data_IF_573681027945
#
_entry.id   IF_573681027945
#
_cell.length_a   1.000
_cell.length_b   1.000
_cell.length_c   1.000
_cell.angle_alpha   90.00
_cell.angle_beta   90.00
_cell.angle_gamma   90.00
#
_symmetry.space_group_name_H-M   'P 1'
#
loop_
_entity.id
_entity.type
_entity.pdbx_description
1 polymer ?
#
# COMPACT_ATOMS: atom_id res chain seq x y z
N UNK A 1 -20.96 2.54 7.97
CA UNK A 1 -21.13 0.98 9.16
C UNK A 1 -19.46 0.11 8.96
N UNK A 2 -18.20 0.40 9.96
CA UNK A 2 -17.22 0.08 9.90
C UNK A 2 -17.12 -1.62 9.58
N UNK A 3 -16.56 -2.03 9.16
CA UNK A 3 -15.65 -3.18 8.29
C UNK A 3 -15.80 -4.40 9.46
N UNK A 4 -16.26 -5.47 9.47
CA UNK A 4 -16.41 -6.59 10.37
C UNK A 4 -14.92 -7.07 10.90
N UNK A 5 -13.55 -6.59 10.06
CA UNK A 5 -12.08 -6.82 9.58
C UNK A 5 -11.52 -6.56 11.18
N UNK A 6 -11.17 -7.00 12.19
CA UNK A 6 -10.80 -6.86 13.26
C UNK A 6 -9.37 -6.11 13.58
N UNK A 7 -8.52 -5.94 12.74
CA UNK A 7 -7.19 -4.86 12.74
C UNK A 7 -7.18 -4.74 11.24
N UNK A 8 -6.88 -3.26 11.02
CA UNK A 8 -6.66 -2.80 9.48
C UNK A 8 -5.37 -2.59 9.48
N UNK A 9 -4.97 -3.09 8.31
CA UNK A 9 -3.17 -3.22 8.20
C UNK A 9 -3.39 -2.44 6.32
N UNK A 10 -2.31 -1.07 7.30
CA UNK A 10 -2.41 -0.11 5.70
C UNK A 10 -0.72 0.09 5.37
N UNK A 11 -0.49 0.27 4.34
CA UNK A 11 0.72 0.15 4.10
C UNK A 11 0.91 1.53 3.31
N UNK A 12 1.95 2.18 3.57
CA UNK A 12 2.41 3.58 3.09
C UNK A 12 3.59 3.74 2.18
N UNK A 13 3.31 4.48 1.21
CA UNK A 13 4.16 3.98 -0.25
C UNK A 13 4.09 5.32 -0.94
N UNK A 14 5.75 5.88 -0.63
CA UNK A 14 6.17 7.31 -1.19
C UNK A 14 7.39 7.74 -1.80
N UNK A 15 7.98 8.73 -1.81
CA UNK A 15 9.18 9.36 -2.07
C UNK A 15 10.07 9.70 -0.93
N UNK A 16 9.33 10.51 0.24
CA UNK A 16 9.67 11.25 1.01
C UNK A 16 9.29 10.40 2.08
N UNK A 17 10.40 10.39 3.37
CA UNK A 17 10.38 9.77 4.63
C UNK A 17 9.59 10.89 5.41
N UNK A 18 9.67 11.81 5.32
CA UNK A 18 9.15 12.71 6.05
C UNK A 18 7.98 13.27 5.31
N UNK A 19 6.96 13.07 4.23
CA UNK A 19 6.07 12.86 3.93
C UNK A 19 5.15 11.94 4.27
N UNK A 20 5.60 10.60 4.09
CA UNK A 20 4.57 9.16 5.05
C UNK A 20 5.25 9.20 6.13
N UNK A 21 5.80 9.92 6.88
CA UNK A 21 6.32 9.97 8.53
C UNK A 21 4.71 11.14 8.85
N UNK A 22 4.31 12.27 8.50
CA UNK A 22 3.64 12.88 8.51
C UNK A 22 2.03 12.56 8.20
N UNK A 23 2.44 11.94 7.13
CA UNK A 23 0.59 10.73 6.71
C UNK A 23 0.33 9.98 7.99
N UNK A 24 1.12 8.98 8.49
CA UNK A 24 1.71 7.72 9.39
C UNK A 24 1.16 8.53 10.61
N UNK A 25 1.47 9.49 11.09
CA UNK A 25 1.48 10.06 11.98
C UNK A 25 -0.10 10.96 12.14
N UNK A 26 -0.51 11.51 11.06
CA UNK A 26 -1.94 12.29 10.93
C UNK A 26 -2.85 10.77 11.03
N UNK A 27 -2.75 10.20 10.67
CA UNK A 27 -3.61 8.59 10.47
C UNK A 27 -3.69 8.36 12.14
N UNK A 28 -2.70 8.13 12.94
CA UNK A 28 -2.70 7.53 13.97
C UNK A 28 -2.94 9.21 15.35
N UNK A 29 -2.96 9.68 15.00
CA UNK A 29 -3.14 10.89 15.28
C UNK A 29 -2.05 11.45 16.55
N UNK A 30 -0.58 11.33 16.52
CA UNK A 30 0.34 11.17 17.06
C UNK A 30 1.30 10.87 16.70
N UNK A 31 2.73 11.56 17.31
CA UNK A 31 4.11 11.50 16.35
C UNK A 31 4.49 9.73 17.20
N UNK A 32 4.23 8.97 16.10
CA UNK A 32 4.89 7.71 16.17
C UNK A 32 5.86 7.35 15.34
N UNK A 33 6.21 8.27 13.87
CA UNK A 33 6.81 7.70 13.21
C UNK A 33 8.15 9.00 12.75
N UNK A 34 9.23 8.53 13.21
CA UNK A 34 10.66 10.00 12.97
C UNK A 34 10.19 10.09 11.64
N UNK A 35 10.77 11.36 11.07
CA UNK A 35 10.94 11.60 9.67
C UNK A 35 12.34 12.07 9.62
N UNK A 36 13.32 11.94 10.49
CA UNK A 36 14.48 11.62 10.31
C UNK A 36 15.30 9.68 10.21
N UNK A 37 14.39 9.00 10.19
CA UNK A 37 14.25 7.39 9.62
C UNK A 37 15.58 7.26 8.64
N UNK A 38 16.52 6.34 8.52
CA UNK A 38 16.97 6.06 7.24
C UNK A 38 16.03 5.67 6.48
N UNK A 39 15.91 5.91 4.88
CA UNK A 39 15.17 6.10 4.21
C UNK A 39 14.62 4.40 3.95
N UNK A 40 15.63 3.48 4.25
CA UNK A 40 16.09 2.41 3.49
C UNK A 40 15.09 1.26 4.31
N UNK A 41 14.74 2.01 6.22
CA UNK A 41 14.43 0.79 7.21
C UNK A 41 12.41 1.46 6.98
N UNK A 42 12.02 -0.38 6.82
CA UNK A 42 10.58 -0.28 6.89
C UNK A 42 10.07 -0.54 8.46
N UNK A 43 9.19 0.56 8.17
CA UNK A 43 8.97 0.40 9.76
C UNK A 43 7.10 0.06 10.06
N UNK A 44 7.53 -0.94 11.31
CA UNK A 44 5.67 -1.02 11.69
C UNK A 44 5.08 -0.67 13.15
N UNK A 45 3.99 -0.05 12.98
CA UNK A 45 3.49 0.85 14.03
C UNK A 45 2.17 0.26 14.30
N UNK A 46 1.73 0.11 15.41
CA UNK A 46 0.14 -0.12 15.72
C UNK A 46 -0.63 0.88 16.83
N UNK A 47 -1.80 1.03 16.07
CA UNK A 47 -1.87 1.98 17.05
C UNK A 47 -3.82 1.36 16.96
N UNK A 48 -4.46 2.35 17.89
CA UNK A 48 -6.06 2.44 17.97
C UNK A 48 -6.54 3.72 17.65
N UNK A 49 -6.97 3.62 16.34
CA UNK A 49 -7.98 4.97 15.84
C UNK A 49 -9.27 4.76 15.88
N UNK A 50 -9.97 5.72 16.74
CA UNK A 50 -11.34 5.42 17.58
C UNK A 50 -11.85 4.15 18.15
N UNK A 51 -12.28 3.29 17.16
CA UNK A 51 -12.49 1.89 17.41
C UNK A 51 -11.83 0.79 17.24
N UNK A 52 -11.05 1.28 16.05
CA UNK A 52 -10.20 0.12 15.45
C UNK A 52 -8.57 0.36 15.52
N UNK A 53 -8.52 -1.44 15.58
CA UNK A 53 -6.84 -1.17 15.85
C UNK A 53 -6.04 -0.92 14.35
N UNK A 54 -5.26 -0.71 13.75
CA UNK A 54 -4.80 0.17 12.67
C UNK A 54 -3.35 -0.29 12.83
N UNK A 55 -2.32 -1.54 12.11
CA UNK A 55 -1.20 -1.15 12.05
C UNK A 55 -1.31 -0.47 10.55
N UNK A 56 0.37 0.38 10.96
CA UNK A 56 0.67 1.16 9.91
C UNK A 56 1.96 0.20 9.52
N UNK A 57 2.44 0.36 8.23
CA UNK A 57 3.76 0.02 7.73
C UNK A 57 3.90 1.07 6.92
N UNK A 58 5.01 1.72 7.66
CA UNK A 58 5.68 2.69 6.23
C UNK A 58 6.88 2.11 6.22
N UNK A 59 6.87 2.38 4.40
CA UNK A 59 7.55 1.86 3.36
C UNK A 59 8.42 3.31 2.59
N UNK A 60 9.11 4.02 3.46
CA UNK A 60 9.43 4.97 2.41
C UNK A 60 10.11 4.60 1.15
N UNK A 61 10.59 5.32 0.01
CA UNK A 61 11.51 5.18 -1.32
C UNK A 61 10.83 4.23 -1.95
N UNK A 62 9.78 3.78 -1.68
CA UNK A 62 9.54 2.29 -2.88
C UNK A 62 8.86 3.12 -4.03
N UNK A 63 8.75 4.62 -4.38
CA UNK A 63 8.67 5.44 -5.39
C UNK A 63 9.79 6.38 -6.03
N UNK A 64 10.64 6.44 -5.37
CA UNK A 64 11.94 6.55 -5.34
C UNK A 64 12.53 6.49 -7.00
N UNK A 65 12.84 6.87 -7.84
CA UNK A 65 14.16 7.16 -9.53
C UNK A 65 15.23 6.45 -9.10
N UNK A 66 15.53 6.90 -8.08
CA UNK A 66 17.43 6.67 -7.96
C UNK A 66 17.48 5.72 -7.25
N UNK A 67 17.13 4.79 -7.00
CA UNK A 67 16.76 3.72 -5.66
C UNK A 67 17.09 2.51 -6.83
N UNK A 68 18.20 1.22 -6.75
CA UNK A 68 18.14 0.28 -7.66
C UNK A 68 17.18 -0.59 -7.53
N UNK A 69 16.57 -1.57 -8.66
CA UNK A 69 15.56 -2.32 -8.55
C UNK A 69 15.82 -3.65 -7.49
N UNK A 70 17.03 -4.15 -6.93
CA UNK A 70 17.34 -4.63 -5.72
C UNK A 70 16.93 -4.11 -4.23
N UNK A 71 17.22 -2.65 -4.33
CA UNK A 71 17.02 -1.91 -3.05
C UNK A 71 15.17 -1.77 -3.07
N UNK A 72 14.34 -1.47 -4.58
CA UNK A 72 13.07 -1.93 -4.49
C UNK A 72 12.51 -2.80 -4.35
N UNK A 73 13.65 -4.15 -5.02
CA UNK A 73 12.85 -5.88 -3.97
C UNK A 73 12.65 -5.81 -2.51
N UNK A 74 14.25 -5.45 -2.41
CA UNK A 74 14.26 -5.79 -0.66
C UNK A 74 13.12 -5.37 0.08
N UNK A 75 12.99 -3.63 0.04
CA UNK A 75 11.98 -3.29 0.59
C UNK A 75 10.58 -3.23 0.20
N UNK A 76 10.30 -3.84 -0.57
CA UNK A 76 9.06 -4.50 -1.20
C UNK A 76 8.59 -5.71 -0.65
N UNK A 77 9.47 -6.77 -0.26
CA UNK A 77 9.58 -7.75 0.16
C UNK A 77 9.21 -7.82 1.81
N UNK A 78 10.00 -7.03 2.43
CA UNK A 78 9.71 -6.57 3.70
C UNK A 78 8.90 -6.04 3.87
N UNK A 79 7.79 -4.81 3.51
CA UNK A 79 6.68 -4.48 3.51
C UNK A 79 5.56 -5.64 3.69
N UNK A 80 5.90 -6.85 2.57
CA UNK A 80 5.19 -7.76 2.11
C UNK A 80 4.96 -8.41 3.74
N UNK A 81 6.14 -8.77 4.35
CA UNK A 81 6.15 -9.67 4.94
C UNK A 81 5.57 -8.95 6.71
N UNK A 82 6.15 -7.83 6.87
CA UNK A 82 5.71 -6.87 7.85
C UNK A 82 3.63 -6.64 7.92
N UNK A 83 3.46 -7.02 6.95
CA UNK A 83 1.22 -6.60 6.59
C UNK A 83 1.30 -7.89 6.43
N UNK A 84 1.55 -9.44 6.85
CA UNK A 84 1.32 -10.76 6.82
C UNK A 84 -0.21 -10.64 7.42
N UNK A 85 -1.23 -11.17 6.58
CA UNK A 85 -1.38 -12.18 5.59
C UNK A 85 -1.01 -11.28 4.82
N UNK A 86 -1.27 -9.76 4.64
CA UNK A 86 -0.96 -9.02 3.45
C UNK A 86 -1.64 -7.41 3.79
N UNK A 87 -1.57 -6.39 3.23
CA UNK A 87 -2.34 -5.13 3.24
C UNK A 87 -3.66 -5.20 3.14
N UNK A 88 -4.33 -4.62 3.66
CA UNK A 88 -5.82 -4.08 3.22
C UNK A 88 -5.93 -2.68 2.60
N UNK A 89 -5.00 -1.77 3.01
CA UNK A 89 -5.05 -0.88 2.13
C UNK A 89 -4.22 -0.11 1.78
N UNK A 90 -3.00 0.67 0.90
CA UNK A 90 -2.29 0.53 0.07
C UNK A 90 -2.75 2.20 -0.15
N UNK A 91 -1.60 3.20 0.56
CA UNK A 91 -1.30 4.32 0.64
C UNK A 91 -0.36 4.71 -0.76
N UNK A 92 -0.60 5.53 -1.65
CA UNK A 92 0.43 6.47 -2.17
C UNK A 92 0.16 7.64 -2.05
N UNK A 93 1.43 8.07 -1.44
CA UNK A 93 1.83 9.59 -0.67
C UNK A 93 2.45 10.54 -2.16
N UNK A 94 1.83 10.94 -2.26
CA UNK A 94 2.43 12.22 -3.60
C UNK A 94 2.01 13.57 -3.58
N UNK A 95 3.06 14.15 -3.90
CA UNK A 95 3.51 15.61 -4.08
C UNK A 95 2.93 16.02 -5.79
N UNK A 96 1.43 16.88 -5.76
CA UNK A 96 1.18 16.90 -6.86
C UNK A 96 1.93 17.50 -7.50
N UNK A 97 2.77 18.65 -7.11
CA UNK A 97 3.85 19.80 -7.77
C UNK A 97 4.99 18.73 -8.57
N UNK A 98 4.99 17.23 -7.62
CA UNK A 98 6.28 16.61 -8.25
C UNK A 98 6.33 15.44 -9.08
N UNK A 99 4.49 15.00 -8.99
CA UNK A 99 4.34 13.91 -9.56
C UNK A 99 4.34 13.79 -11.17
N UNK A 100 5.34 12.88 -12.02
CA UNK A 100 6.26 12.52 -13.30
C UNK A 100 5.46 11.56 -13.74
N UNK A 101 5.92 11.22 -15.37
CA UNK A 101 5.53 10.29 -16.06
C UNK A 101 6.39 8.91 -15.05
N UNK A 102 7.54 9.14 -14.81
CA UNK A 102 8.41 8.51 -13.99
C UNK A 102 7.76 7.47 -12.61
N UNK A 103 6.89 8.37 -12.08
CA UNK A 103 5.85 8.21 -10.80
C UNK A 103 4.99 7.07 -11.43
N UNK A 104 4.24 7.25 -12.84
CA UNK A 104 3.27 6.57 -13.24
C UNK A 104 3.73 5.16 -13.38
N UNK A 105 5.02 5.05 -13.74
CA UNK A 105 5.31 4.26 -14.03
C UNK A 105 5.87 2.81 -13.11
N UNK A 106 6.62 3.62 -12.09
CA UNK A 106 6.89 3.22 -10.60
C UNK A 106 6.03 2.81 -9.62
N UNK A 107 4.57 3.50 -10.02
CA UNK A 107 3.67 3.18 -9.04
C UNK A 107 3.02 1.80 -9.83
N UNK A 108 2.76 1.29 -11.09
CA UNK A 108 2.29 0.34 -12.45
C UNK A 108 3.48 -0.70 -11.36
N UNK A 109 4.99 -0.80 -12.04
CA UNK A 109 5.71 -1.68 -11.25
C UNK A 109 5.88 -2.17 -9.77
N UNK A 110 5.26 -1.26 -8.71
CA UNK A 110 5.37 -1.54 -7.17
C UNK A 110 3.92 -2.34 -7.51
N UNK A 111 3.01 -1.80 -7.43
CA UNK A 111 1.36 -2.13 -7.64
C UNK A 111 1.10 -3.47 -8.29
N UNK A 112 1.71 -3.70 -9.52
CA UNK A 112 1.43 -4.75 -10.60
C UNK A 112 0.05 -4.79 -10.91
N UNK A 113 -0.49 -5.78 -11.06
CA UNK A 113 -1.47 -6.17 -11.58
C UNK A 113 -2.73 -5.32 -10.75
N UNK A 114 -3.97 -5.41 -12.04
CA UNK A 114 -5.25 -4.78 -11.57
C UNK A 114 -5.88 -4.81 -9.87
N UNK A 115 -5.45 -5.90 -9.11
CA UNK A 115 -5.74 -6.21 -7.80
C UNK A 115 -5.01 -5.36 -7.09
N UNK A 116 -3.70 -5.48 -7.08
CA UNK A 116 -2.98 -4.29 -6.38
C UNK A 116 -3.55 -2.63 -6.55
N UNK A 117 -3.88 -2.47 -7.61
CA UNK A 117 -5.04 -0.71 -7.53
C UNK A 117 -6.09 -1.18 -6.62
N UNK A 118 -6.91 -1.97 -7.02
CA UNK A 118 -8.23 -2.26 -5.72
C UNK A 118 -7.92 -1.71 -4.42
N UNK A 119 -6.66 -2.56 -3.89
CA UNK A 119 -6.45 -2.01 -2.83
C UNK A 119 -5.94 -0.50 -2.11
N UNK A 120 -5.48 0.23 -3.33
CA UNK A 120 -4.91 1.65 -3.12
C UNK A 120 -5.79 2.34 -3.13
N UNK A 121 -5.47 3.81 -2.41
CA UNK A 121 -5.72 5.40 -2.74
C UNK A 121 -4.71 6.16 -2.65
N UNK A 122 -4.62 7.27 -3.90
CA UNK A 122 -3.80 8.16 -3.18
C UNK A 122 -4.29 9.52 -2.35
N UNK A 123 -3.12 9.43 -1.72
CA UNK A 123 -3.16 10.86 -0.70
C UNK A 123 -1.93 11.66 -1.39
N UNK A 124 -2.58 13.10 -1.25
CA UNK A 124 -1.52 14.36 -2.19
C UNK A 124 -1.59 14.78 -0.46
N UNK A 125 -0.02 15.51 0.00
CA UNK A 125 0.01 16.03 1.22
C UNK A 125 0.18 17.80 0.93
N UNK A 126 0.15 18.35 -0.80
CA UNK A 126 0.10 19.48 -0.43
C UNK A 126 -1.36 19.98 -1.74
N UNK A 127 -1.78 21.28 -1.56
CA UNK A 127 -2.42 22.03 -2.63
C UNK A 127 -1.45 22.47 -3.73
N UNK A 128 -2.16 22.27 -5.24
CA UNK A 128 -1.67 22.59 -5.81
C UNK A 128 -2.67 23.59 -6.54
N UNK A 129 -2.14 24.43 -7.39
CA UNK A 129 -3.12 25.30 -7.94
C UNK A 129 -3.45 24.69 -9.60
N UNK A 130 -2.22 24.09 -9.77
CA UNK A 130 -2.18 23.63 -11.42
C UNK A 130 -2.57 21.86 -11.19
N UNK A 131 -3.27 21.84 -12.46
CA UNK A 131 -3.60 20.14 -12.59
C UNK A 131 -2.55 19.37 -13.26
N UNK A 132 -1.77 18.59 -12.39
CA UNK A 132 -1.19 17.76 -12.66
C UNK A 132 -1.98 16.30 -13.34
N UNK A 133 -1.72 16.44 -14.70
CA UNK A 133 -2.34 14.90 -15.60
C UNK A 133 -2.21 13.42 -15.17
N UNK A 134 -0.60 13.42 -14.85
CA UNK A 134 -0.53 12.61 -14.59
C UNK A 134 -0.54 12.18 -12.96
N UNK A 135 -0.73 12.55 -12.13
CA UNK A 135 -1.43 12.21 -11.31
C UNK A 135 -2.76 12.05 -11.15
N UNK A 136 -3.34 12.50 -12.33
CA UNK A 136 -5.14 12.29 -12.22
C UNK A 136 -5.13 11.28 -13.14
N UNK A 137 -4.06 10.57 -13.98
CA UNK A 137 -4.32 9.55 -14.42
C UNK A 137 -3.87 8.31 -13.19
N UNK A 138 -3.04 8.37 -12.22
CA UNK A 138 -2.86 7.63 -11.04
C UNK A 138 -3.92 7.53 -10.20
N UNK A 139 -4.86 8.59 -10.16
CA UNK A 139 -5.81 8.49 -9.45
C UNK A 139 -6.79 7.60 -10.16
N UNK A 140 -7.33 7.60 -10.98
CA UNK A 140 -8.12 6.88 -12.09
C UNK A 140 -7.95 5.56 -12.11
N UNK A 141 -7.01 4.87 -12.12
CA UNK A 141 -6.29 3.82 -11.67
C UNK A 141 -6.72 3.24 -10.35
N UNK A 142 -6.33 4.05 -9.56
CA UNK A 142 -6.84 3.98 -7.74
C UNK A 142 -8.14 4.24 -8.06
N UNK A 143 -9.05 3.83 -8.93
CA UNK A 143 -10.63 3.80 -9.07
C UNK A 143 -11.10 5.66 -8.37
N UNK A 144 -10.46 6.15 -8.55
CA UNK A 144 -10.64 7.86 -8.26
C UNK A 144 -10.19 8.14 -6.80
N UNK A 145 -9.80 6.93 -5.77
CA UNK A 145 -9.71 7.16 -4.52
C UNK A 145 -8.72 8.19 -4.39
N UNK A 146 -9.19 9.48 -3.82
CA UNK A 146 -8.03 10.42 -3.59
C UNK A 146 -8.32 11.32 -2.17
N UNK A 147 -7.34 11.42 -1.24
CA UNK A 147 -7.68 12.14 -0.26
C UNK A 147 -6.48 13.79 -0.76
N UNK A 148 -6.89 14.76 -0.14
CA UNK A 148 -6.02 15.80 -0.29
C UNK A 148 -5.86 16.09 1.49
N UNK A 149 -4.67 15.91 2.39
CA UNK A 149 -4.03 15.98 3.14
C UNK A 149 -3.86 17.96 3.09
N UNK A 150 -4.80 18.66 4.41
CA UNK A 150 -4.65 19.73 4.23
C UNK A 150 -4.34 20.24 6.09
N UNK A 151 -4.05 21.32 6.92
CA UNK A 151 -4.06 21.50 7.76
C UNK A 151 -5.01 21.05 8.66
N UNK A 152 -6.49 21.19 7.78
CA UNK A 152 -7.31 21.38 8.94
C UNK A 152 -8.28 19.81 8.29
N UNK A 153 -7.66 18.86 7.52
CA UNK A 153 -8.07 17.81 7.39
C UNK A 153 -8.49 16.96 8.48
N UNK A 154 -9.87 16.59 8.78
CA UNK A 154 -9.91 15.33 9.82
C UNK A 154 -9.25 13.61 9.29
N UNK A 155 -9.07 13.14 10.05
CA UNK A 155 -8.34 11.82 9.94
C UNK A 155 -9.78 10.85 9.38
N UNK A 156 -11.29 11.35 9.57
CA UNK A 156 -12.47 10.83 9.67
C UNK A 156 -13.05 10.48 8.14
N UNK A 157 -12.47 11.13 7.09
CA UNK A 157 -12.91 11.28 6.00
C UNK A 157 -12.02 10.25 5.36
N UNK A 158 -10.84 10.03 5.99
CA UNK A 158 -9.33 9.22 5.25
C UNK A 158 -9.66 7.75 5.89
N UNK A 159 -10.32 7.58 7.22
CA UNK A 159 -10.60 6.58 7.73
C UNK A 159 -12.00 5.92 7.08
N UNK A 160 -12.60 6.92 6.90
CA UNK A 160 -14.03 6.48 5.72
C UNK A 160 -13.64 5.67 4.56
N UNK A 161 -12.82 6.67 3.82
CA UNK A 161 -12.45 5.89 2.99
C UNK A 161 -11.43 4.23 2.84
N UNK A 162 -10.98 4.47 3.86
CA UNK A 162 -10.14 2.96 3.93
C UNK A 162 -11.75 1.73 4.27
N UNK A 163 -12.56 2.04 4.86
CA UNK A 163 -13.60 1.45 5.21
C UNK A 163 -13.90 0.94 3.84
N UNK A 164 -13.84 1.81 2.98
CA UNK A 164 -15.01 1.67 1.68
C UNK A 164 -14.39 0.96 0.73
N UNK A 165 -12.74 0.92 1.10
CA UNK A 165 -11.43 0.41 0.07
C UNK A 165 -12.14 -1.12 0.91
N UNK A 166 -12.00 -1.66 2.03
CA UNK A 166 -12.11 -2.87 2.47
C UNK A 166 -13.05 -3.23 2.40
N UNK A 167 -14.52 -2.90 2.08
CA UNK A 167 -15.77 -3.09 2.08
C UNK A 167 -16.22 -3.84 0.21
N UNK A 168 -15.94 -2.58 -0.13
CA UNK A 168 -15.35 -3.14 -1.92
C UNK A 168 -14.40 -4.32 -2.14
N UNK A 169 -13.53 -4.81 -1.57
CA UNK A 169 -12.99 -6.02 -1.54
C UNK A 169 -13.65 -6.81 -0.45
N UNK A 170 -14.59 -6.93 0.01
CA UNK A 170 -15.14 -8.26 0.85
C UNK A 170 -14.42 -8.72 1.99
N UNK A 171 -13.87 -7.43 2.93
CA UNK A 171 -12.96 -7.83 4.02
C UNK A 171 -11.65 -8.62 3.47
N UNK A 172 -11.58 -8.29 2.33
CA UNK A 172 -9.75 -9.70 1.85
C UNK A 172 -8.82 -8.26 1.52
N UNK A 173 -7.66 -8.51 2.41
CA UNK A 173 -6.49 -8.16 1.90
C UNK A 173 -5.83 -8.44 0.33
N UNK A 174 -4.61 -7.93 0.55
CA UNK A 174 -4.04 -7.49 -0.49
C UNK A 174 -3.35 -9.09 -0.49
N UNK A 175 -3.20 -10.25 -1.60
CA UNK A 175 -2.70 -11.37 -1.53
C UNK A 175 -0.73 -11.10 -2.20
N UNK A 176 -0.24 -10.84 -1.30
CA UNK A 176 1.39 -10.46 -2.04
C UNK A 176 2.30 -12.12 -1.53
N UNK A 177 2.39 -12.87 -3.20
CA UNK A 177 2.95 -14.72 -3.09
C UNK A 177 3.92 -14.84 -2.52
N UNK A 178 4.65 -15.36 -1.73
CA UNK A 178 6.08 -15.71 -1.31
C UNK A 178 6.99 -15.72 -3.21
N UNK A 179 7.72 -15.00 -3.61
CA UNK A 179 8.34 -14.83 -5.03
C UNK A 179 8.23 -13.72 -5.81
N UNK A 180 7.20 -12.56 -5.28
CA UNK A 180 7.02 -11.29 -5.61
C UNK A 180 7.50 -10.63 -5.66
N UNK A 181 8.40 -9.91 -6.75
CA UNK A 181 9.31 -8.90 -6.53
C UNK A 181 8.37 -7.61 -5.83
N UNK A 182 7.52 -7.47 -6.16
CA UNK A 182 6.57 -6.34 -5.31
C UNK A 182 5.62 -6.58 -5.07
N UNK A 183 4.31 -5.80 -4.58
CA UNK A 183 2.92 -5.86 -4.71
C UNK A 183 2.21 -6.77 -5.42
N UNK A 184 2.74 -7.33 -6.42
CA UNK A 184 1.82 -7.84 -7.88
C UNK A 184 1.16 -9.33 -7.27
N UNK A 185 0.33 -9.52 -7.52
CA UNK A 185 -0.44 -10.93 -7.42
C UNK A 185 0.10 -11.68 -8.94
N UNK A 186 0.43 -13.03 -8.58
CA UNK A 186 0.75 -13.93 -9.55
C UNK A 186 -0.59 -13.83 -10.53
N UNK A 187 -0.48 -13.45 -11.95
CA UNK A 187 -1.54 -14.45 -12.79
C UNK A 187 -0.71 -15.35 -13.27
N UNK A 188 -0.74 -16.62 -12.25
CA UNK A 188 -0.47 -17.80 -12.58
C UNK A 188 -2.25 -18.77 -12.51
N UNK A 189 -2.99 -18.70 -13.90
CA UNK A 189 -3.67 -19.50 -14.48
C UNK A 189 -3.58 -20.59 -13.64
N UNK A 190 -4.49 -21.08 -12.93
CA UNK A 190 -4.63 -22.26 -12.15
C UNK A 190 -4.83 -23.33 -12.94
N UNK A 191 -3.97 -23.80 -13.42
CA UNK A 191 -4.77 -24.75 -14.50
C UNK A 191 -5.02 -26.39 -13.25
N UNK A 192 -6.29 -26.17 -12.53
CA UNK A 192 -6.74 -27.29 -11.79
C UNK A 192 -6.32 -28.82 -11.79
N UNK A 193 -5.31 -28.77 -10.98
CA UNK A 193 -5.41 -30.83 -11.31
C UNK A 193 -6.53 -31.10 -10.34
N UNK A 194 -7.58 -31.50 -10.73
CA UNK A 194 -8.19 -32.37 -9.91
C UNK A 194 -7.84 -33.70 -9.46
N UNK A 195 -7.45 -33.47 -8.39
CA UNK A 195 -6.84 -34.88 -7.55
C UNK A 195 -8.41 -35.34 -7.45
N UNK A 196 -9.22 -36.21 -8.39
CA UNK A 196 -9.69 -37.39 -7.38
C UNK A 196 -9.02 -38.51 -7.02
N UNK A 197 -9.59 -38.68 -6.01
CA UNK A 197 -9.08 -39.96 -4.73
C UNK A 197 -8.24 -40.81 -5.17
N UNK A 198 -7.42 -41.29 -4.06
CA UNK A 198 -6.50 -42.28 -3.67
C UNK A 198 -5.42 -42.17 -3.67
N UNK A 199 -4.38 -42.47 -2.29
CA UNK A 199 -3.28 -42.47 -1.74
C UNK A 199 -2.49 -42.71 -2.96
N UNK A 200 -0.80 -42.19 -2.87
CA UNK A 200 0.10 -42.65 -3.25
C UNK A 200 1.21 -41.73 -2.80
N UNK A 201 2.41 -42.34 -2.34
CA UNK A 201 3.81 -41.28 -1.70
C UNK A 201 4.21 -41.34 -3.53
N UNK A 202 4.93 -39.98 -3.48
CA UNK A 202 6.35 -40.45 -4.19
C UNK A 202 7.11 -39.07 -3.32
N UNK A 203 8.74 -38.89 -3.21
CA UNK A 203 9.23 -37.77 -2.99
C UNK A 203 9.38 -36.70 -4.52
N UNK A 204 10.16 -35.81 -3.99
CA UNK A 204 10.78 -34.53 -5.00
C UNK A 204 11.78 -34.11 -4.21
N UNK A 205 13.21 -34.67 -4.85
CA UNK A 205 14.47 -34.65 -5.11
C UNK A 205 15.22 -33.70 -3.75
N UNK A 206 15.83 -34.62 -2.51
CA UNK A 206 16.86 -35.81 -2.35
C UNK A 206 16.60 -36.25 -1.54
#
# INVERSE_FOLDING_TARGET
MFSTVSNLRIVLLGKSVSENSDVGNFILGRAAFDDKAPPDVVERVRGRVKDRHVMLINSPQLLQTNISDHQLTQTARESVYLSDPGPHVIVLVLNPNQCSTEDEERVKKVLGAEQGFQHTMVLTTQESNETNDILQKIIQKCFNRHFSLQRSSSPDDLLQTFEDIVQTNAGRHLVCTEGSQYFTTNQQARTRCECDTTVCDVSCDK
#
